data_IF_279745105276
#
_entry.id   IF_279745105276
#
_cell.length_a   1.000
_cell.length_b   1.000
_cell.length_c   1.000
_cell.angle_alpha   90.00
_cell.angle_beta   90.00
_cell.angle_gamma   90.00
#
_symmetry.space_group_name_H-M   'P 1'
#
loop_
_entity.id
_entity.type
_entity.pdbx_description
1 polymer ?
#
# COMPACT_ATOMS: atom_id res chain seq x y z
N UNK A 1 12.09 -13.69 -8.23
CA UNK A 1 11.13 -13.83 -6.95
C UNK A 1 10.54 -13.01 -6.13
N UNK A 2 9.01 -13.75 -5.54
CA UNK A 2 7.92 -12.95 -5.49
C UNK A 2 8.67 -12.20 -4.24
N UNK A 3 8.77 -10.94 -4.38
CA UNK A 3 8.84 -9.81 -2.83
C UNK A 3 7.52 -9.92 -2.19
N UNK A 4 7.26 -10.87 -1.09
CA UNK A 4 5.59 -11.35 -0.73
C UNK A 4 5.53 -9.06 -0.52
N UNK A 5 3.75 -8.61 -1.16
CA UNK A 5 4.11 -7.73 -0.79
C UNK A 5 3.62 -7.23 1.21
N UNK A 6 4.05 -6.41 1.31
CA UNK A 6 4.64 -6.44 3.48
C UNK A 6 4.01 -5.26 3.64
N UNK A 7 3.19 -4.82 4.22
CA UNK A 7 2.94 -3.75 5.11
C UNK A 7 3.95 -3.46 6.09
N UNK A 8 4.68 -2.47 6.62
CA UNK A 8 5.31 -2.08 7.40
C UNK A 8 4.46 -1.18 8.45
N UNK A 9 4.80 -1.48 9.90
CA UNK A 9 4.77 -0.17 10.64
C UNK A 9 5.32 -0.03 11.47
N UNK A 10 5.54 0.76 12.91
CA UNK A 10 6.07 0.89 13.97
C UNK A 10 5.31 0.57 14.82
N UNK A 11 5.72 -0.43 15.87
CA UNK A 11 4.73 -1.08 17.10
C UNK A 11 4.34 0.03 17.82
N UNK A 12 3.18 0.15 17.86
CA UNK A 12 2.02 1.05 18.77
C UNK A 12 1.90 1.69 20.10
N UNK A 13 3.15 0.81 21.13
CA UNK A 13 3.46 0.81 22.07
C UNK A 13 4.55 2.01 22.35
N UNK A 14 4.26 3.11 22.81
CA UNK A 14 5.28 4.09 23.24
C UNK A 14 6.97 4.07 23.41
N UNK A 15 6.98 3.08 24.43
CA UNK A 15 8.32 2.45 24.47
C UNK A 15 8.97 1.34 23.35
N UNK A 16 8.22 0.95 22.81
CA UNK A 16 8.66 0.03 21.48
C UNK A 16 8.32 0.52 20.47
N UNK A 17 9.53 0.97 19.17
CA UNK A 17 9.99 1.50 17.96
C UNK A 17 10.20 0.48 17.05
N UNK A 18 9.54 -1.11 17.43
CA UNK A 18 10.08 -1.99 16.32
C UNK A 18 9.09 -2.05 15.21
N UNK A 19 10.07 -2.31 14.05
CA UNK A 19 9.48 -2.16 12.32
C UNK A 19 8.64 -3.66 12.64
N UNK A 20 7.67 -3.54 12.55
CA UNK A 20 6.80 -4.80 12.23
C UNK A 20 6.58 -4.97 10.41
N UNK A 21 6.97 -6.01 10.04
CA UNK A 21 5.91 -6.58 8.74
C UNK A 21 5.57 -7.61 8.78
N UNK A 22 4.64 -7.18 7.69
CA UNK A 22 3.08 -8.68 7.66
C UNK A 22 3.01 -8.37 6.14
N UNK A 23 2.89 -9.77 5.70
CA UNK A 23 2.55 -9.86 4.23
C UNK A 23 0.90 -10.05 3.86
N UNK A 24 0.84 -9.00 3.57
CA UNK A 24 -1.29 -8.57 3.82
C UNK A 24 -1.87 -9.91 2.81
N UNK A 25 -0.97 -9.98 1.70
CA UNK A 25 -1.69 -11.10 0.36
C UNK A 25 -1.82 -12.19 0.77
N UNK A 26 -1.46 -12.93 2.49
CA UNK A 26 -1.45 -14.05 2.66
C UNK A 26 -2.50 -13.52 4.39
N UNK A 27 -3.59 -12.89 4.09
CA UNK A 27 -4.08 -11.87 5.65
C UNK A 27 -5.83 -13.28 5.00
N UNK A 28 -6.46 -13.52 5.83
CA UNK A 28 -7.39 -14.51 5.88
C UNK A 28 -8.44 -13.40 6.26
N UNK A 29 -9.72 -13.59 7.00
CA UNK A 29 -10.95 -12.76 7.62
C UNK A 29 -10.06 -11.94 8.59
N UNK A 30 -9.66 -12.95 9.40
CA UNK A 30 -8.80 -11.79 10.61
C UNK A 30 -7.53 -12.36 10.87
N UNK A 31 -6.79 -11.30 10.67
CA UNK A 31 -5.11 -11.53 11.04
C UNK A 31 -4.35 -11.00 12.46
N UNK A 32 -4.06 -11.87 13.14
CA UNK A 32 -3.30 -11.63 14.61
C UNK A 32 -2.14 -11.18 14.05
N UNK A 33 -1.38 -10.03 14.65
CA UNK A 33 0.42 -9.98 14.35
C UNK A 33 0.40 -9.46 15.80
N UNK A 34 1.49 -10.56 16.46
CA UNK A 34 2.05 -9.88 17.66
C UNK A 34 3.42 -9.14 17.27
N UNK A 35 3.95 -7.98 18.04
CA UNK A 35 4.98 -7.31 18.39
C UNK A 35 6.13 -8.47 19.03
N UNK A 36 7.11 -9.25 17.92
CA UNK A 36 8.30 -9.28 18.78
C UNK A 36 9.18 -8.99 19.74
N UNK A 37 9.10 -7.44 19.83
CA UNK A 37 10.22 -7.13 21.19
C UNK A 37 9.15 -6.63 22.13
N UNK A 38 7.93 -6.37 22.31
CA UNK A 38 6.94 -6.05 23.52
C UNK A 38 5.55 -6.97 23.97
N UNK A 39 5.57 -8.33 22.58
CA UNK A 39 4.53 -9.12 22.58
C UNK A 39 3.01 -8.80 22.71
N UNK A 40 3.05 -7.14 22.31
CA UNK A 40 1.63 -6.45 21.73
C UNK A 40 1.03 -7.64 20.45
N UNK A 41 -0.35 -7.18 20.77
CA UNK A 41 -0.90 -8.00 19.78
C UNK A 41 -2.04 -7.32 19.04
N UNK A 42 -2.08 -7.48 17.46
CA UNK A 42 -2.92 -6.65 16.87
C UNK A 42 -3.86 -7.65 16.21
N UNK A 43 -4.99 -6.93 16.36
CA UNK A 43 -5.92 -7.71 15.48
C UNK A 43 -6.40 -6.70 14.30
N UNK A 44 -6.68 -7.37 12.86
CA UNK A 44 -6.87 -7.03 11.71
C UNK A 44 -8.35 -7.17 11.93
N UNK A 45 -9.35 -6.68 11.26
CA UNK A 45 -10.53 -6.96 10.92
C UNK A 45 -10.73 -7.11 9.49
N UNK A 46 -11.98 -7.95 9.06
CA UNK A 46 -12.34 -8.15 7.98
C UNK A 46 -12.41 -7.33 6.83
N UNK A 47 -12.78 -5.84 7.78
CA UNK A 47 -12.74 -4.76 6.49
C UNK A 47 -11.37 -4.18 5.94
N UNK A 48 -10.74 -4.30 7.37
CA UNK A 48 -9.39 -3.78 7.05
C UNK A 48 -8.47 -4.79 6.00
N UNK A 49 -8.66 -5.90 6.07
CA UNK A 49 -8.25 -6.78 5.64
C UNK A 49 -8.64 -7.28 4.09
N UNK A 50 -9.73 -6.49 3.91
CA UNK A 50 -10.40 -6.48 2.31
C UNK A 50 -9.77 -4.96 1.90
N UNK A 51 -9.57 -4.22 2.57
CA UNK A 51 -9.41 -3.16 2.42
C UNK A 51 -7.79 -3.28 1.20
N UNK A 52 -6.71 -4.33 2.35
CA UNK A 52 -5.48 -4.70 1.60
C UNK A 52 -5.61 -5.73 0.53
N UNK A 53 -6.63 -6.59 1.05
CA UNK A 53 -6.90 -7.00 -0.69
C UNK A 53 -7.17 -6.34 -1.47
N UNK A 54 -7.66 -5.86 -1.70
CA UNK A 54 -8.40 -4.49 -3.11
C UNK A 54 -7.55 -3.79 -3.63
N UNK A 55 -6.05 -3.36 -2.69
CA UNK A 55 -4.92 -2.82 -2.70
C UNK A 55 -4.13 -3.33 -3.60
N UNK A 56 -3.89 -5.04 -2.93
CA UNK A 56 -2.90 -5.62 -3.88
C UNK A 56 -3.13 -5.93 -5.13
N UNK A 57 -4.76 -6.15 -5.62
CA UNK A 57 -5.09 -6.00 -6.83
C UNK A 57 -5.54 -5.69 -7.38
N UNK A 58 -5.17 -3.82 -7.28
CA UNK A 58 -5.06 -2.64 -7.87
C UNK A 58 -3.91 -2.49 -8.48
N UNK A 59 -2.71 -2.57 -7.23
CA UNK A 59 -1.31 -2.97 -7.77
C UNK A 59 -0.99 -3.97 -8.92
N UNK A 60 -1.26 -5.05 -8.93
CA UNK A 60 -1.13 -6.30 -10.14
C UNK A 60 -1.77 -5.66 -11.06
N UNK A 61 -2.92 -4.84 -11.07
CA UNK A 61 -3.67 -4.38 -12.34
C UNK A 61 -3.19 -3.28 -12.80
N UNK A 62 -2.19 -2.38 -12.02
CA UNK A 62 -1.31 -1.50 -12.82
C UNK A 62 -0.12 -2.25 -13.25
N UNK A 63 0.97 -3.21 -12.67
CA UNK A 63 1.47 -4.17 -13.41
C UNK A 63 1.26 -4.83 -14.65
N UNK A 64 0.00 -5.39 -14.34
CA UNK A 64 -0.38 -5.84 -15.54
C UNK A 64 -0.32 -5.17 -16.80
N UNK A 65 -0.75 -3.68 -17.00
CA UNK A 65 -1.30 -2.31 -17.66
C UNK A 65 0.00 -1.92 -18.29
N UNK A 66 1.15 -2.30 -17.81
CA UNK A 66 2.91 -1.34 -17.79
C UNK A 66 2.85 -0.89 -19.23
N UNK A 67 2.71 -1.99 -19.74
CA UNK A 67 2.95 -1.76 -21.51
C UNK A 67 1.75 -0.55 -21.84
N UNK A 68 0.85 -0.51 -21.49
CA UNK A 68 -0.02 0.65 -22.09
C UNK A 68 0.07 1.72 -21.19
N UNK A 69 0.73 2.02 -19.96
CA UNK A 69 0.30 2.85 -19.15
C UNK A 69 1.52 4.19 -19.68
N UNK A 70 2.32 3.81 -20.66
CA UNK A 70 3.46 4.80 -21.40
C UNK A 70 2.49 5.93 -22.30
N UNK A 71 1.77 5.26 -23.30
CA UNK A 71 0.40 5.60 -24.17
C UNK A 71 -0.39 5.90 -23.17
N UNK A 72 -1.15 5.82 -22.24
CA UNK A 72 -2.19 6.07 -21.84
C UNK A 72 -2.27 7.32 -20.80
N UNK A 73 -3.23 8.39 -21.07
CA UNK A 73 -2.90 9.52 -20.22
C UNK A 73 -4.28 9.62 -19.43
N UNK A 74 -4.58 10.16 -18.23
CA UNK A 74 -5.54 10.53 -17.31
C UNK A 74 -6.21 11.86 -17.93
N UNK A 75 -6.84 12.21 -18.32
CA UNK A 75 -7.82 13.45 -18.41
C UNK A 75 -8.45 14.35 -17.09
N UNK A 76 -8.56 15.31 -16.81
CA UNK A 76 -8.28 15.71 -15.81
C UNK A 76 -8.94 17.11 -15.79
N UNK A 77 -10.54 17.74 -15.64
CA UNK A 77 -11.11 19.08 -15.53
C UNK A 77 -11.35 19.56 -14.41
N UNK A 78 -10.54 20.64 -14.26
CA UNK A 78 -9.82 21.56 -13.47
C UNK A 78 -10.93 23.02 -13.48
N UNK A 79 -11.57 23.25 -13.25
CA UNK A 79 -12.46 24.61 -12.87
C UNK A 79 -12.29 25.50 -14.77
N UNK A 80 -12.78 24.68 -15.45
CA UNK A 80 -12.67 25.04 -16.97
C UNK A 80 -11.40 24.62 -17.59
N UNK A 81 -10.61 24.21 -17.52
CA UNK A 81 -9.38 23.92 -17.78
C UNK A 81 -9.69 22.09 -17.70
N UNK A 82 -8.76 21.56 -18.97
CA UNK A 82 -8.54 20.09 -18.91
C UNK A 82 -6.92 19.62 -19.27
N UNK A 83 -6.40 19.11 -18.53
CA UNK A 83 -4.96 18.78 -18.07
C UNK A 83 -5.22 16.86 -18.40
N UNK A 84 -4.09 16.58 -19.48
CA UNK A 84 -4.10 15.04 -19.56
C UNK A 84 -2.58 15.40 -18.88
N UNK A 85 -2.41 14.19 -17.64
CA UNK A 85 -1.18 13.19 -16.99
C UNK A 85 -1.30 12.08 -17.31
N UNK A 86 -0.21 11.70 -17.60
CA UNK A 86 0.89 10.40 -18.38
C UNK A 86 0.57 9.78 -17.26
N UNK A 87 -0.31 8.35 -17.47
CA UNK A 87 -0.17 7.52 -16.42
C UNK A 87 0.98 7.35 -15.74
N UNK A 88 2.28 6.58 -16.48
CA UNK A 88 3.32 6.45 -15.78
C UNK A 88 4.06 7.10 -14.97
N UNK A 89 3.65 8.63 -15.13
CA UNK A 89 3.94 9.37 -13.94
C UNK A 89 3.46 9.25 -12.69
N UNK A 90 2.46 8.46 -12.71
CA UNK A 90 1.58 8.06 -11.46
C UNK A 90 2.10 6.77 -11.36
N UNK A 91 2.61 6.16 -11.83
CA UNK A 91 3.58 4.83 -11.52
C UNK A 91 5.23 5.06 -10.85
N UNK A 92 5.62 5.61 -11.40
CA UNK A 92 7.19 5.62 -11.28
C UNK A 92 7.71 6.93 -9.56
N UNK A 93 6.55 7.65 -9.33
CA UNK A 93 6.14 8.54 -8.18
C UNK A 93 5.15 7.82 -6.95
N UNK A 94 4.37 6.78 -7.36
CA UNK A 94 3.40 6.50 -6.61
C UNK A 94 4.25 6.08 -5.32
N UNK A 95 4.35 6.76 -4.53
CA UNK A 95 4.33 6.46 -2.75
C UNK A 95 2.70 5.97 -2.91
N UNK A 96 2.49 5.42 -2.82
CA UNK A 96 1.12 4.65 -2.49
C UNK A 96 0.79 4.39 -1.05
N UNK A 97 0.20 5.16 -0.21
CA UNK A 97 -0.01 5.67 0.87
C UNK A 97 -1.71 5.09 1.32
N UNK A 98 -1.87 4.08 2.19
CA UNK A 98 -2.94 3.51 2.53
C UNK A 98 -3.10 4.45 4.11
N UNK A 99 -3.56 5.04 4.61
CA UNK A 99 -4.36 6.06 5.49
C UNK A 99 -5.35 5.25 6.42
N UNK A 100 -4.45 4.54 7.66
CA UNK A 100 -5.60 3.41 8.54
C UNK A 100 -5.34 4.77 9.70
N UNK A 101 -6.58 4.81 10.19
CA UNK A 101 -6.90 4.89 11.81
C UNK A 101 -6.79 3.41 12.70
N UNK A 102 -5.77 3.69 13.55
CA UNK A 102 -5.55 2.07 14.30
C UNK A 102 -5.91 2.80 15.98
N UNK A 103 -6.67 2.62 16.38
CA UNK A 103 -6.68 2.94 17.98
C UNK A 103 -6.43 4.52 18.19
N UNK A 104 -7.24 5.64 17.57
CA UNK A 104 -6.83 7.21 17.41
C UNK A 104 -5.05 7.50 16.66
N UNK A 105 -4.25 6.77 16.53
CA UNK A 105 -2.90 6.78 15.08
C UNK A 105 -3.33 6.67 14.07
N UNK A 106 -2.93 7.84 13.51
CA UNK A 106 -2.55 7.37 11.84
C UNK A 106 -1.39 6.57 11.18
N UNK A 107 -1.93 5.66 10.90
CA UNK A 107 -0.59 4.78 10.27
C UNK A 107 -0.70 5.21 8.23
N UNK A 108 0.29 5.66 8.32
CA UNK A 108 0.26 5.75 6.64
C UNK A 108 1.47 4.73 6.14
N UNK A 109 0.83 3.36 5.71
CA UNK A 109 1.10 1.91 5.03
C UNK A 109 1.89 2.94 3.49
N UNK A 110 3.38 3.19 3.60
CA UNK A 110 4.09 2.70 2.42
C UNK A 110 4.16 1.97 1.75
N UNK A 111 3.32 1.50 0.30
CA UNK A 111 3.72 0.50 -0.23
C UNK A 111 5.09 0.70 -1.14
N UNK A 112 5.91 0.36 -0.74
CA UNK A 112 7.45 0.42 -2.08
C UNK A 112 7.21 -0.69 -3.33
N UNK A 113 6.63 0.09 -4.32
CA UNK A 113 6.92 -0.51 -5.56
C UNK A 113 7.76 -0.49 -6.16
N UNK A 114 8.91 -1.76 -6.46
CA UNK A 114 9.85 -1.53 -6.92
C UNK A 114 10.14 -0.83 -8.11
N UNK A 115 11.10 0.64 -8.73
CA UNK A 115 10.89 1.41 -9.55
C UNK A 115 10.94 0.51 -10.33
N UNK A 116 10.33 0.26 -11.87
CA UNK A 116 10.85 -0.72 -13.09
C UNK A 116 12.63 0.02 -13.21
N UNK A 117 13.42 -0.84 -13.44
CA UNK A 117 14.64 -0.61 -13.84
C UNK A 117 14.97 0.42 -14.97
N UNK A 118 14.70 1.95 -14.80
CA UNK A 118 14.93 2.28 -16.15
C UNK A 118 16.25 1.83 -16.24
N UNK A 119 16.38 1.39 -17.28
CA UNK A 119 17.23 0.93 -18.68
C UNK A 119 17.46 1.06 -19.67
#
# INVERSE_FOLDING_TARGET
>A
MKKDSAIEFHCVNGECRQLLAFPFLSAGDETKVSCPACGREYVFDAALCGKFRKFARLVEAVRDAEEILGDTRVGLDIQGHSVQVPYRILLTRMNTFLTLDIGGARFNFRLRVEPLDDR
#
